data_IF_866435757045
#
_entry.id   IF_866435757045
#
_cell.length_a   1.000
_cell.length_b   1.000
_cell.length_c   1.000
_cell.angle_alpha   90.00
_cell.angle_beta   90.00
_cell.angle_gamma   90.00
#
_symmetry.space_group_name_H-M   'P 1'
#
loop_
_entity.id
_entity.type
_entity.pdbx_description
1 polymer ?
#
# COMPACT_ATOMS: atom_id res chain seq x y z
N UNK A 1 -15.02 -12.35 -0.70
CA UNK A 1 -13.62 -11.58 -0.89
C UNK A 1 -14.17 -10.12 -1.39
N UNK A 2 -14.00 -9.19 -0.61
CA UNK A 2 -14.56 -8.12 -0.92
C UNK A 2 -13.20 -7.19 -1.61
N UNK A 3 -12.83 -7.30 -2.76
CA UNK A 3 -11.85 -6.75 -3.66
C UNK A 3 -11.59 -4.88 -3.40
N UNK A 4 -10.51 -5.11 -2.46
CA UNK A 4 -10.15 -3.01 -2.89
C UNK A 4 -11.25 -2.34 -3.95
N UNK A 5 -11.64 -1.52 -3.96
CA UNK A 5 -12.12 -0.91 -4.72
C UNK A 5 -11.43 0.41 -5.31
N UNK A 6 -10.63 0.01 -6.24
CA UNK A 6 -9.79 1.18 -6.94
C UNK A 6 -10.75 2.21 -8.09
N UNK A 7 -10.58 3.40 -8.15
CA UNK A 7 -10.34 4.02 -9.20
C UNK A 7 -9.59 3.57 -10.74
N UNK A 8 -9.53 3.98 -11.26
CA UNK A 8 -8.99 3.87 -12.68
C UNK A 8 -7.18 4.51 -12.58
N UNK A 9 -7.58 5.71 -11.73
CA UNK A 9 -6.29 6.39 -11.78
C UNK A 9 -5.66 5.62 -10.44
N UNK A 10 -6.06 5.25 -9.44
CA UNK A 10 -5.50 4.78 -8.40
C UNK A 10 -5.05 3.15 -9.07
N UNK A 11 -5.18 2.48 -9.78
CA UNK A 11 -5.02 1.40 -10.56
C UNK A 11 -4.02 1.17 -11.16
N UNK A 12 -3.66 2.82 -12.03
CA UNK A 12 -2.59 3.12 -12.84
C UNK A 12 -1.05 3.34 -11.91
N UNK A 13 -1.75 4.14 -11.04
CA UNK A 13 -0.22 4.67 -10.27
C UNK A 13 -0.07 3.84 -9.08
N UNK A 14 -0.98 2.65 -8.42
CA UNK A 14 -0.50 1.97 -7.85
C UNK A 14 0.23 0.77 -8.50
N UNK A 15 0.03 -0.05 -9.67
CA UNK A 15 0.27 -0.40 -11.16
C UNK A 15 2.05 -0.28 -11.17
N UNK A 16 1.88 1.35 -11.43
CA UNK A 16 3.52 1.99 -11.73
C UNK A 16 4.65 1.70 -10.78
N UNK A 17 3.61 1.80 -9.41
CA UNK A 17 4.97 1.68 -7.98
C UNK A 17 5.03 0.10 -7.58
N UNK A 18 4.03 -0.63 -8.05
CA UNK A 18 4.39 -1.76 -7.85
C UNK A 18 5.70 -2.23 -8.93
N UNK A 19 5.41 -2.06 -10.15
CA UNK A 19 6.53 -2.42 -11.21
C UNK A 19 7.64 -1.71 -11.10
N UNK A 20 7.84 -0.41 -10.34
CA UNK A 20 9.08 0.02 -9.38
C UNK A 20 10.00 -0.59 -9.01
N UNK A 21 8.74 -1.19 -7.82
CA UNK A 21 9.63 -2.36 -6.82
C UNK A 21 9.25 -3.40 -6.97
N UNK A 22 8.83 -4.34 -8.07
CA UNK A 22 9.04 -5.62 -8.48
C UNK A 22 10.20 -5.38 -10.26
N UNK A 23 11.35 -4.89 -9.36
CA UNK A 23 12.35 -4.66 -10.23
C UNK A 23 12.61 -6.21 -11.11
N UNK A 24 12.30 -7.46 -10.41
CA UNK A 24 12.75 -8.84 -11.14
C UNK A 24 11.43 -9.59 -11.86
N UNK A 25 10.37 -8.74 -11.93
CA UNK A 25 9.25 -8.73 -13.23
C UNK A 25 8.46 -10.19 -12.00
N UNK A 26 8.40 -11.04 -10.67
CA UNK A 26 8.23 -11.77 -10.45
C UNK A 26 6.79 -11.76 -9.87
N UNK A 27 6.21 -10.61 -9.74
CA UNK A 27 4.46 -10.32 -9.82
C UNK A 27 5.08 -10.67 -7.76
N UNK A 28 5.90 -10.21 -7.31
CA UNK A 28 5.94 -10.20 -5.75
C UNK A 28 7.45 -9.19 -5.44
N UNK A 29 6.95 -7.98 -4.47
CA UNK A 29 7.81 -7.18 -3.95
C UNK A 29 8.39 -7.81 -2.37
N UNK A 30 9.79 -7.75 -2.36
CA UNK A 30 10.26 -8.20 -1.01
C UNK A 30 9.70 -6.71 -0.15
N UNK A 31 9.53 -7.88 1.22
CA UNK A 31 9.42 -7.20 2.35
C UNK A 31 10.04 -5.61 2.47
N UNK A 32 10.97 -6.07 2.65
CA UNK A 32 12.24 -5.12 2.38
C UNK A 32 12.14 -3.95 1.54
N UNK A 33 11.60 -3.92 0.16
CA UNK A 33 11.42 -2.83 -0.72
C UNK A 33 10.32 -2.34 -0.78
N UNK A 34 9.23 -2.67 -0.38
CA UNK A 34 7.63 -2.71 0.27
C UNK A 34 8.21 -1.38 1.27
N UNK A 35 8.79 -1.43 2.30
CA UNK A 35 9.00 -0.96 3.73
C UNK A 35 9.85 0.09 2.88
N UNK A 36 11.20 -0.11 2.30
CA UNK A 36 11.78 1.62 2.02
C UNK A 36 10.79 2.67 1.16
N UNK A 37 9.83 2.01 0.14
CA UNK A 37 8.78 2.93 -0.59
C UNK A 37 7.88 3.69 0.72
N UNK A 38 7.74 2.74 1.89
CA UNK A 38 6.56 2.85 2.30
C UNK A 38 7.04 4.20 3.19
N UNK A 39 8.53 3.82 3.62
CA UNK A 39 9.27 5.01 4.35
C UNK A 39 9.13 6.40 3.82
N UNK A 40 9.46 6.34 2.42
CA UNK A 40 9.17 7.89 1.72
C UNK A 40 8.28 8.35 1.73
N UNK A 41 7.07 7.72 2.32
CA UNK A 41 5.85 8.14 2.39
C UNK A 41 5.81 9.51 3.71
N UNK A 42 6.97 9.35 4.57
CA UNK A 42 6.80 10.38 5.56
C UNK A 42 6.31 9.47 6.90
N UNK A 43 5.40 8.16 6.67
CA UNK A 43 5.13 7.86 8.16
C UNK A 43 5.94 7.49 8.72
N UNK A 44 5.18 7.12 10.92
CA UNK A 44 5.97 6.69 11.58
C UNK A 44 5.75 5.02 11.51
N UNK A 45 7.46 4.48 11.97
CA UNK A 45 7.72 3.00 12.20
C UNK A 45 6.90 2.44 12.29
N UNK A 46 6.00 2.72 13.25
CA UNK A 46 4.57 1.65 14.06
C UNK A 46 3.70 1.91 12.85
N UNK A 47 3.13 3.14 12.36
CA UNK A 47 2.17 3.11 11.04
C UNK A 47 2.96 1.47 9.78
N UNK A 48 4.10 1.64 9.56
CA UNK A 48 4.76 1.10 8.33
C UNK A 48 3.96 -0.60 8.91
N UNK A 49 4.93 -0.86 10.10
CA UNK A 49 4.08 -1.66 10.91
C UNK A 49 3.02 -2.70 11.13
N UNK A 50 2.22 -1.38 11.67
CA UNK A 50 0.68 -1.65 11.67
C UNK A 50 0.06 -1.80 10.02
N UNK A 51 0.57 -1.03 9.16
CA UNK A 51 -0.05 -1.32 7.79
C UNK A 51 0.58 -3.16 6.76
N UNK A 52 1.86 -3.12 7.74
CA UNK A 52 2.13 -4.54 7.23
C UNK A 52 1.58 -6.01 7.49
N UNK A 53 1.14 -5.02 9.12
CA UNK A 53 0.47 -6.00 9.45
C UNK A 53 -1.57 -6.55 9.00
N UNK A 54 -1.70 -5.66 8.94
CA UNK A 54 -3.22 -5.62 8.02
C UNK A 54 -3.10 -6.29 6.59
N UNK A 55 -2.52 -5.85 5.88
CA UNK A 55 -1.83 -6.64 4.36
C UNK A 55 -1.49 -7.88 4.35
N UNK A 56 -1.29 -8.28 5.72
CA UNK A 56 -0.70 -9.84 5.36
C UNK A 56 0.85 -9.96 5.13
N UNK A 57 1.55 -9.36 4.77
CA UNK A 57 2.60 -9.68 4.30
C UNK A 57 3.94 -9.76 5.25
N UNK A 58 3.75 -9.67 6.65
CA UNK A 58 4.61 -10.73 7.77
C UNK A 58 4.48 -11.76 7.44
N UNK A 59 3.23 -12.59 7.35
CA UNK A 59 3.51 -14.02 7.61
C UNK A 59 4.03 -14.58 5.70
N UNK A 60 4.54 -13.65 4.95
CA UNK A 60 4.97 -14.25 3.76
C UNK A 60 6.12 -13.62 3.65
N UNK A 61 6.62 -12.53 4.20
CA UNK A 61 8.16 -12.21 3.83
C UNK A 61 7.95 -11.03 2.42
N UNK A 62 6.79 -11.29 1.86
CA UNK A 62 6.31 -10.57 0.36
C UNK A 62 5.04 -9.74 0.30
N UNK A 63 5.59 -9.04 -0.27
CA UNK A 63 3.85 -8.12 -1.03
C UNK A 63 3.48 -8.71 -2.20
N UNK A 64 2.74 -9.43 -2.23
CA UNK A 64 2.05 -9.75 -3.44
C UNK A 64 1.16 -8.21 -4.27
N UNK A 65 0.45 -7.77 -5.60
CA UNK A 65 -0.35 -7.09 -5.74
C UNK A 65 -1.31 -6.70 -5.28
N UNK A 66 -2.03 -7.42 -4.62
CA UNK A 66 -3.34 -7.05 -3.94
C UNK A 66 -3.18 -6.49 -2.26
N UNK A 67 -2.03 -7.41 -1.74
CA UNK A 67 -1.07 -6.15 -0.69
C UNK A 67 -0.76 -5.42 -0.67
N UNK A 68 -0.06 -4.92 -1.65
CA UNK A 68 0.50 -3.80 -1.92
C UNK A 68 -0.21 -2.56 -1.96
N UNK A 69 -1.35 -2.93 -2.89
CA UNK A 69 -1.99 -1.85 -3.25
C UNK A 69 -3.53 -1.53 -1.78
N UNK A 70 -3.57 -2.53 -0.83
CA UNK A 70 -4.32 -2.13 0.20
C UNK A 70 -3.10 -1.35 1.50
N UNK A 71 -1.59 -1.87 0.92
CA UNK A 71 -0.75 -1.21 1.82
C UNK A 71 -0.60 0.72 1.34
N UNK A 72 -0.70 0.95 0.40
CA UNK A 72 -1.04 2.01 -0.32
C UNK A 72 -1.85 2.79 0.02
N UNK A 73 -3.15 1.98 0.05
CA UNK A 73 -4.63 2.87 0.16
C UNK A 73 -4.43 3.30 1.97
N UNK A 74 -3.91 2.25 2.71
CA UNK A 74 -3.87 2.61 4.22
C UNK A 74 -2.68 3.80 4.60
N UNK A 75 -1.34 3.71 3.89
CA UNK A 75 -1.08 4.59 3.49
C UNK A 75 -1.26 5.94 3.20
N UNK A 76 -1.81 6.26 2.46
CA UNK A 76 -2.66 7.22 2.09
C UNK A 76 -4.00 7.63 2.95
N UNK A 77 -4.65 6.39 3.90
CA UNK A 77 -5.57 7.28 4.42
C UNK A 77 -4.67 7.28 6.36
N UNK A 78 -3.49 7.05 6.75
CA UNK A 78 -2.64 7.47 7.86
C UNK A 78 -2.43 8.99 7.62
N UNK A 79 -1.66 9.29 6.22
CA UNK A 79 -1.37 10.56 5.82
C UNK A 79 -2.74 11.69 5.86
N UNK A 80 -3.39 11.18 6.16
CA UNK A 80 -4.87 11.93 6.19
C UNK A 80 -5.41 11.92 8.10
N UNK A 81 -4.48 11.05 8.86
CA UNK A 81 -4.82 11.07 10.08
C UNK A 81 -6.08 9.89 10.10
N UNK A 82 -6.55 9.42 9.31
CA UNK A 82 -7.83 8.61 9.09
C UNK A 82 -7.00 7.14 9.96
N UNK A 83 -7.95 6.36 10.74
CA UNK A 83 -7.72 4.94 11.17
C UNK A 83 -7.35 4.05 10.26
N UNK A 84 -6.09 3.64 10.97
CA UNK A 84 -5.66 2.08 9.62
C UNK A 84 -6.67 0.74 9.69
N UNK A 85 -7.66 1.38 9.07
CA UNK A 85 -8.91 0.08 9.17
C UNK A 85 -9.21 -0.42 7.77
N UNK A 86 -8.95 -1.96 7.32
CA UNK A 86 -9.18 -2.54 6.05
C UNK A 86 -11.04 -2.10 5.85
N UNK A 87 -11.42 -2.36 6.93
CA UNK A 87 -12.95 -2.00 6.42
C UNK A 87 -13.04 -0.11 6.15
N UNK A 88 -12.79 0.84 6.03
CA UNK A 88 -12.51 2.14 6.19
C UNK A 88 -11.81 2.01 4.41
N UNK A 89 -11.87 1.05 3.61
CA UNK A 89 -10.70 1.29 2.69
C UNK A 89 -11.54 1.27 0.95
N UNK A 90 -12.81 1.25 1.55
CA UNK A 90 -13.70 1.02 0.40
C UNK A 90 -14.34 2.40 0.55
N UNK A 91 -14.32 3.63 1.12
CA UNK A 91 -15.00 4.87 1.06
C UNK A 91 -13.98 5.00 0.00
N UNK A 92 -14.35 5.60 -1.00
CA UNK A 92 -13.72 6.27 -2.13
C UNK A 92 -12.86 7.25 -2.18
N UNK A 93 -12.12 7.86 -1.30
CA UNK A 93 -12.31 9.46 -1.45
C UNK A 93 -10.19 9.27 -1.30
N UNK A 94 -9.72 8.60 -1.43
CA UNK A 94 -8.08 8.54 -1.29
C UNK A 94 -7.14 8.94 -2.45
N UNK A 95 -8.05 9.78 -3.07
CA UNK A 95 -6.93 9.32 -4.27
C UNK A 95 -6.06 10.39 -4.41
N UNK A 96 -5.63 11.46 -3.40
CA UNK A 96 -4.69 12.75 -3.35
C UNK A 96 -3.51 12.82 -2.94
N UNK A 97 -3.08 11.20 -2.61
CA UNK A 97 -1.87 11.54 -1.78
C UNK A 97 -0.61 10.70 -2.20
N UNK A 98 -0.50 10.37 -3.06
CA UNK A 98 0.03 8.70 -3.44
C UNK A 98 1.43 10.53 -4.49
N UNK A 99 0.70 11.25 -4.81
CA UNK A 99 1.86 12.40 -5.63
C UNK A 99 3.33 13.03 -4.93
N UNK A 100 3.37 12.58 -3.35
CA UNK A 100 4.79 12.27 -2.75
C UNK A 100 5.52 11.41 -2.88
N UNK A 101 4.65 10.27 -3.20
CA UNK A 101 5.81 9.01 -3.28
C UNK A 101 6.43 8.95 -4.40
#
# INVERSE_FOLDING_TARGET
MEGLKLSQQEQRNYGELFQLCDVDGTGRITGIKASELFLSSGLGQDALLQISELCGAKRLGHFGRSQFYIALKLIAAAQQGMPLKLDSLNSGEFISLIKQL
#
